data_IF_332787511872
#
_entry.id   IF_332787511872
#
_cell.length_a   1.000
_cell.length_b   1.000
_cell.length_c   1.000
_cell.angle_alpha   90.00
_cell.angle_beta   90.00
_cell.angle_gamma   90.00
#
_symmetry.space_group_name_H-M   'P 1'
#
loop_
_entity.id
_entity.type
_entity.pdbx_description
1 polymer ?
#
# COMPACT_ATOMS: atom_id res chain seq x y z
N UNK A 1 3.33 -83.21 -17.46
CA UNK A 1 3.53 -83.36 -15.82
C UNK A 1 3.91 -81.76 -15.43
N UNK A 2 3.37 -81.65 -14.57
CA UNK A 2 3.49 -80.41 -13.62
C UNK A 2 3.11 -78.91 -13.65
N UNK A 3 1.95 -78.16 -13.29
CA UNK A 3 1.60 -77.35 -12.12
C UNK A 3 2.04 -76.62 -11.74
N UNK A 4 0.98 -75.49 -11.61
CA UNK A 4 0.96 -74.25 -11.17
C UNK A 4 1.94 -73.84 -10.36
N UNK A 5 2.17 -72.24 -9.99
CA UNK A 5 1.97 -71.59 -9.29
C UNK A 5 2.04 -70.43 -9.34
N UNK A 6 0.97 -69.84 -9.57
CA UNK A 6 0.25 -68.47 -9.12
C UNK A 6 -0.15 -68.14 -7.51
N UNK A 7 0.48 -67.56 -7.13
CA UNK A 7 0.19 -66.90 -5.52
C UNK A 7 1.05 -65.65 -5.39
N UNK A 8 0.39 -64.44 -4.85
CA UNK A 8 0.55 -63.59 -3.83
C UNK A 8 1.59 -62.47 -4.01
N UNK A 9 1.48 -62.00 -4.13
CA UNK A 9 2.07 -59.86 -3.64
C UNK A 9 1.11 -58.83 -4.00
N UNK A 10 -0.30 -58.77 -2.77
CA UNK A 10 -0.72 -58.22 -2.89
C UNK A 10 -0.91 -57.43 -1.45
N UNK A 11 -1.12 -56.58 -0.80
CA UNK A 11 -1.28 -56.15 0.86
C UNK A 11 0.36 -55.64 1.25
N UNK A 12 0.36 -54.13 1.21
CA UNK A 12 1.76 -53.80 1.83
C UNK A 12 1.34 -52.08 1.80
N UNK A 13 0.53 -51.91 1.25
CA UNK A 13 0.33 -49.88 1.85
C UNK A 13 -0.78 -49.78 2.55
N UNK A 14 -1.75 -50.51 3.62
CA UNK A 14 -2.47 -50.40 4.06
C UNK A 14 -2.22 -50.68 5.59
N UNK A 15 -1.14 -50.03 6.27
CA UNK A 15 -1.16 -50.05 7.32
C UNK A 15 0.06 -48.52 7.97
N UNK A 16 0.73 -47.95 7.54
CA UNK A 16 1.10 -47.15 8.01
C UNK A 16 0.37 -45.16 8.08
N UNK A 17 -0.98 -45.69 7.73
CA UNK A 17 -1.93 -44.68 7.62
C UNK A 17 -3.20 -44.43 8.90
N UNK A 18 -2.27 -45.33 9.98
CA UNK A 18 -3.59 -45.21 11.00
C UNK A 18 -2.72 -44.52 12.03
N UNK A 19 -1.65 -44.39 12.11
CA UNK A 19 -1.06 -43.84 13.57
C UNK A 19 -0.45 -42.70 13.83
N UNK A 20 -1.24 -41.75 12.54
CA UNK A 20 -0.47 -40.29 12.60
C UNK A 20 -2.12 -39.24 12.96
N UNK A 21 -2.61 -39.85 13.10
CA UNK A 21 -4.26 -39.43 13.72
C UNK A 21 -4.84 -39.41 14.59
N UNK A 22 -3.96 -40.68 16.09
CA UNK A 22 -3.74 -40.04 17.30
C UNK A 22 -3.08 -39.28 17.70
N UNK A 23 -2.43 -38.03 17.47
CA UNK A 23 -1.80 -37.32 18.27
C UNK A 23 -2.32 -36.31 18.01
N UNK A 24 -3.81 -35.99 17.47
CA UNK A 24 -4.05 -34.41 16.42
C UNK A 24 -5.77 -34.56 17.83
N UNK A 25 -5.49 -35.17 18.57
CA UNK A 25 -6.95 -34.90 19.71
C UNK A 25 -6.98 -34.83 20.94
N UNK A 26 -5.81 -34.18 21.23
CA UNK A 26 -5.64 -33.36 22.78
C UNK A 26 -5.94 -32.13 23.48
N UNK A 27 -6.15 -31.17 22.22
CA UNK A 27 -5.67 -30.16 22.28
C UNK A 27 -7.00 -28.89 21.24
N UNK A 28 -8.25 -29.70 21.90
CA UNK A 28 -9.36 -28.90 21.71
C UNK A 28 -10.48 -29.16 23.01
N UNK A 29 -10.53 -28.12 23.90
CA UNK A 29 -11.12 -27.80 24.70
C UNK A 29 -12.43 -27.46 24.60
N UNK A 30 -13.44 -27.15 24.61
CA UNK A 30 -14.80 -25.96 24.14
C UNK A 30 -14.83 -25.89 26.05
N UNK A 31 -14.59 -24.82 26.18
CA UNK A 31 -15.57 -23.74 27.63
C UNK A 31 -16.51 -23.17 27.15
N UNK A 32 -17.71 -23.65 27.19
CA UNK A 32 -18.80 -22.61 27.34
C UNK A 32 -19.62 -22.63 28.75
N UNK A 33 -19.80 -21.74 28.99
CA UNK A 33 -21.03 -21.24 29.63
C UNK A 33 -20.90 -21.03 31.42
N UNK A 34 -20.96 -19.88 31.75
CA UNK A 34 -21.77 -19.62 33.22
C UNK A 34 -22.41 -17.64 32.41
N UNK A 35 -23.53 -18.21 32.48
CA UNK A 35 -24.67 -16.54 32.75
C UNK A 35 -24.46 -16.72 34.10
N UNK A 36 -24.17 -15.23 34.24
CA UNK A 36 -25.15 -14.63 35.34
C UNK A 36 -25.50 -13.00 34.75
N UNK A 37 -26.33 -12.82 34.58
CA UNK A 37 -27.58 -11.46 34.44
C UNK A 37 -27.72 -11.13 35.86
N UNK A 38 -27.24 -10.12 36.10
CA UNK A 38 -27.99 -8.80 36.82
C UNK A 38 -27.45 -7.37 36.70
N UNK A 39 -28.73 -7.01 35.74
CA UNK A 39 -29.04 -5.33 35.90
C UNK A 39 -29.19 -5.07 37.47
N UNK A 40 -28.88 -3.65 38.04
CA UNK A 40 -29.17 -3.22 38.87
C UNK A 40 -29.26 -1.87 38.15
N UNK A 41 -30.61 -1.30 38.34
CA UNK A 41 -30.79 0.03 38.44
C UNK A 41 -30.66 0.59 39.37
N UNK A 42 -29.88 1.82 39.78
CA UNK A 42 -30.55 2.82 40.41
C UNK A 42 -30.43 4.51 40.12
N UNK A 43 -31.87 4.73 40.15
CA UNK A 43 -32.59 5.98 39.91
C UNK A 43 -32.33 7.00 41.27
N UNK A 44 -31.97 8.08 40.47
CA UNK A 44 -32.36 9.40 41.22
C UNK A 44 -32.45 10.76 40.21
N UNK A 45 -33.54 10.63 39.91
CA UNK A 45 -34.46 12.46 40.40
C UNK A 45 -34.34 13.25 39.95
N UNK A 46 -35.24 13.69 39.27
CA UNK A 46 -35.38 15.36 39.19
C UNK A 46 -35.68 16.28 39.58
N UNK A 47 -35.05 17.30 39.37
CA UNK A 47 -35.89 18.51 40.39
C UNK A 47 -35.38 19.56 38.74
N UNK A 48 -36.78 20.09 37.85
CA UNK A 48 -36.73 21.27 37.32
C UNK A 48 -36.34 22.66 38.07
N UNK A 49 -35.74 23.43 37.75
CA UNK A 49 -36.80 24.46 37.87
C UNK A 49 -36.59 25.94 36.81
N UNK A 50 -37.38 26.03 36.46
CA UNK A 50 -37.17 27.19 34.87
C UNK A 50 -37.58 28.12 35.50
N UNK A 51 -36.63 29.61 35.16
CA UNK A 51 -37.31 30.95 35.38
C UNK A 51 -36.57 32.39 34.66
N UNK A 52 -37.19 32.69 33.35
CA UNK A 52 -37.23 33.01 32.91
C UNK A 52 -36.45 34.81 33.69
N UNK A 53 -35.98 35.64 33.24
CA UNK A 53 -36.10 37.29 33.97
C UNK A 53 -34.73 38.18 33.50
N UNK A 54 -35.02 39.05 32.41
CA UNK A 54 -33.85 40.28 32.18
C UNK A 54 -34.62 41.33 32.52
N UNK A 55 -34.21 42.45 32.69
CA UNK A 55 -32.61 43.34 32.27
C UNK A 55 -32.11 44.21 33.29
N UNK A 56 -31.00 44.40 33.29
CA UNK A 56 -30.63 46.32 33.62
C UNK A 56 -29.15 46.28 33.80
N UNK A 57 -29.04 47.33 33.74
CA UNK A 57 -27.42 47.86 32.86
C UNK A 57 -26.79 48.31 34.49
N UNK A 58 -25.25 47.79 33.37
CA UNK A 58 -24.50 49.09 33.63
C UNK A 58 -22.87 48.16 33.72
N UNK A 59 -22.63 49.39 32.81
CA UNK A 59 -20.84 49.60 32.04
C UNK A 59 -19.99 49.90 32.93
N UNK A 60 -18.15 48.85 32.05
CA UNK A 60 -17.01 49.57 32.89
C UNK A 60 -16.33 48.66 31.77
N UNK A 61 -15.52 49.40 30.54
CA UNK A 61 -14.19 48.89 29.94
C UNK A 61 -13.37 48.15 30.88
N UNK A 62 -12.72 47.54 29.86
CA UNK A 62 -11.06 47.20 30.13
C UNK A 62 -10.70 45.90 30.07
N UNK A 63 -10.32 44.81 29.28
CA UNK A 63 -8.85 45.25 28.18
C UNK A 63 -8.85 43.95 26.95
N UNK A 64 -8.23 44.58 26.15
CA UNK A 64 -7.87 43.22 24.82
C UNK A 64 -6.90 42.35 25.26
N UNK A 65 -7.43 41.43 25.47
CA UNK A 65 -6.48 40.44 24.61
C UNK A 65 -6.98 39.66 23.73
N UNK A 66 -7.24 39.44 22.48
CA UNK A 66 -7.41 38.68 21.37
C UNK A 66 -6.42 37.83 20.95
N UNK A 67 -5.83 36.93 21.53
CA UNK A 67 -5.11 35.95 20.96
C UNK A 67 -6.08 34.86 20.42
N UNK A 68 -6.16 35.32 19.13
CA UNK A 68 -7.05 34.46 17.89
C UNK A 68 -5.46 33.90 17.34
N UNK A 69 -4.15 33.81 17.84
CA UNK A 69 -3.83 33.05 16.86
C UNK A 69 -4.46 31.31 16.39
N UNK A 70 -5.65 32.08 15.24
CA UNK A 70 -5.91 31.22 14.61
C UNK A 70 -4.53 30.76 13.52
N UNK A 71 -4.15 29.29 14.10
CA UNK A 71 -2.92 28.61 13.32
C UNK A 71 -3.65 28.49 11.88
N UNK A 72 -3.27 29.11 11.22
CA UNK A 72 -3.76 28.86 9.45
C UNK A 72 -3.01 27.50 9.37
N UNK A 73 -4.07 26.27 9.14
CA UNK A 73 -3.35 25.37 8.41
C UNK A 73 -3.01 25.63 6.95
N UNK A 74 -2.03 25.67 6.58
CA UNK A 74 -1.56 25.98 5.14
C UNK A 74 -2.68 24.81 4.56
N UNK A 75 -2.75 24.98 2.89
CA UNK A 75 -3.37 24.49 2.32
C UNK A 75 -2.71 22.99 1.97
N UNK A 76 -2.72 21.87 1.66
CA UNK A 76 -2.18 20.89 1.08
C UNK A 76 -1.57 20.98 -0.62
N UNK A 77 -1.94 22.55 -1.14
CA UNK A 77 -1.00 23.33 -2.24
C UNK A 77 0.18 24.00 -1.69
N UNK A 78 -0.46 24.82 -0.91
CA UNK A 78 0.75 25.63 -0.06
C UNK A 78 1.92 25.19 0.48
N UNK A 79 1.93 23.89 1.10
CA UNK A 79 2.74 22.96 1.76
C UNK A 79 3.60 22.23 0.74
N UNK A 80 2.88 21.50 -0.28
CA UNK A 80 3.82 21.46 -1.22
C UNK A 80 4.79 21.88 -1.86
N UNK A 81 4.18 23.22 -2.49
CA UNK A 81 4.63 24.39 -2.98
C UNK A 81 5.91 24.77 -2.54
N UNK A 82 5.67 24.69 -1.21
CA UNK A 82 7.00 25.09 0.12
C UNK A 82 7.74 23.98 0.24
N UNK A 83 7.56 22.90 0.20
CA UNK A 83 8.61 21.90 0.09
C UNK A 83 9.75 21.97 -0.69
N UNK A 84 9.38 22.20 -1.83
CA UNK A 84 9.99 21.63 -3.27
C UNK A 84 10.69 23.20 -3.68
N UNK A 85 9.71 24.02 -3.53
CA UNK A 85 10.06 25.57 -3.93
C UNK A 85 9.47 25.32 -5.31
N UNK A 86 9.24 24.40 -5.76
CA UNK A 86 8.22 24.89 -7.08
C UNK A 86 6.55 25.11 -7.09
N UNK A 87 6.15 26.01 -7.84
CA UNK A 87 4.80 26.17 -8.23
C UNK A 87 4.64 25.21 -9.03
N UNK A 88 3.34 24.45 -8.50
CA UNK A 88 2.53 23.18 -9.18
C UNK A 88 1.05 23.88 -9.70
N UNK A 89 0.84 22.82 -10.70
CA UNK A 89 -0.30 22.84 -11.67
C UNK A 89 -1.38 21.92 -10.68
N UNK A 90 -2.56 21.04 -11.80
CA UNK A 90 -3.66 20.19 -12.12
C UNK A 90 -2.90 19.08 -11.20
N UNK A 91 -3.56 18.37 -9.62
CA UNK A 91 -3.62 16.81 -9.13
C UNK A 91 -3.98 15.80 -10.32
N UNK A 92 -3.21 14.99 -10.53
CA UNK A 92 -3.86 13.80 -11.43
C UNK A 92 -3.65 12.72 -10.92
N UNK A 93 -4.12 12.26 -9.52
CA UNK A 93 -4.51 11.49 -8.65
C UNK A 93 -5.08 10.20 -9.00
N UNK A 94 -4.59 8.82 -8.70
CA UNK A 94 -5.27 7.53 -8.59
C UNK A 94 -5.87 7.24 -7.72
N UNK A 95 -6.89 6.56 -7.30
CA UNK A 95 -7.69 5.99 -6.05
C UNK A 95 -6.67 4.86 -5.62
N UNK A 96 -5.14 4.83 -5.02
CA UNK A 96 -4.91 3.36 -5.06
C UNK A 96 -4.93 4.18 -2.84
N UNK A 97 -5.53 3.29 -2.23
CA UNK A 97 -5.79 2.99 -1.24
C UNK A 97 -4.38 2.35 -0.18
N UNK A 98 -3.88 2.82 0.54
CA UNK A 98 -3.01 2.34 1.00
C UNK A 98 -2.99 0.88 1.89
N UNK A 99 -2.22 0.12 1.86
CA UNK A 99 -2.29 -1.61 2.45
C UNK A 99 -1.10 -1.78 3.36
N UNK A 100 -0.66 -1.99 4.22
CA UNK A 100 0.77 -2.28 4.75
C UNK A 100 1.06 -3.35 4.54
N UNK A 101 2.36 -3.80 4.40
CA UNK A 101 2.52 -5.07 4.20
C UNK A 101 3.09 -5.68 5.21
N UNK A 102 2.50 -6.51 5.27
CA UNK A 102 1.87 -7.94 6.46
C UNK A 102 3.33 -8.66 6.98
N UNK A 103 4.38 -8.18 5.71
CA UNK A 103 5.97 -9.40 6.52
C UNK A 103 7.06 -8.00 5.69
N UNK A 104 7.87 -8.40 6.60
CA UNK A 104 8.97 -7.26 6.52
C UNK A 104 9.44 -7.25 4.73
N UNK A 105 9.43 -8.91 4.13
CA UNK A 105 9.31 -8.84 3.00
C UNK A 105 8.41 -8.44 1.97
N UNK A 106 7.12 -8.32 2.31
CA UNK A 106 6.25 -8.26 1.37
C UNK A 106 5.89 -6.69 0.53
N UNK A 107 6.91 -5.91 0.50
CA UNK A 107 6.96 -4.81 0.09
C UNK A 107 5.80 -4.91 -1.45
N UNK A 108 6.68 -5.93 -2.17
CA UNK A 108 6.17 -5.92 -3.50
C UNK A 108 4.70 -6.81 -4.01
N UNK A 109 4.09 -7.52 -3.08
CA UNK A 109 2.91 -8.51 -2.30
C UNK A 109 1.55 -7.16 -2.22
N UNK A 110 2.36 -6.57 -1.24
CA UNK A 110 1.54 -5.14 -0.78
C UNK A 110 1.45 -4.28 -1.81
N UNK A 111 2.71 -3.80 -2.08
CA UNK A 111 2.24 -2.96 -3.79
C UNK A 111 1.13 -3.39 -4.69
N UNK A 112 1.32 -4.55 -5.14
CA UNK A 112 0.58 -5.56 -6.21
C UNK A 112 -0.87 -5.67 -5.97
N UNK A 113 -0.91 -5.78 -4.08
CA UNK A 113 -2.66 -5.24 -3.95
C UNK A 113 -2.70 -4.26 -3.97
N UNK A 114 -2.30 -3.36 -3.56
CA UNK A 114 -2.96 -1.57 -3.69
C UNK A 114 -3.43 -1.58 -5.13
N UNK A 115 -2.41 -2.06 -5.73
CA UNK A 115 -2.72 -2.06 -7.59
C UNK A 115 -3.70 -2.48 -8.17
N UNK A 116 -3.75 -3.69 -7.73
CA UNK A 116 -5.15 -4.45 -8.02
C UNK A 116 -6.21 -3.67 -6.85
N UNK A 117 -6.26 -3.93 -6.31
CA UNK A 117 -7.57 -3.08 -5.70
C UNK A 117 -7.63 -1.23 -6.21
N UNK A 118 -7.06 -0.90 -6.56
CA UNK A 118 -7.23 0.37 -7.44
C UNK A 118 -7.98 0.44 -8.26
N UNK A 119 -7.97 -1.29 -9.29
CA UNK A 119 -8.95 -1.56 -10.45
C UNK A 119 -10.05 -2.49 -9.76
N UNK A 120 -10.41 -2.68 -8.64
CA UNK A 120 -11.41 -3.29 -8.23
C UNK A 120 -11.12 -4.89 -8.12
N UNK A 121 -9.98 -5.02 -8.35
CA UNK A 121 -9.51 -6.72 -8.12
C UNK A 121 -8.51 -6.79 -6.82
N UNK A 122 -9.11 -7.76 -5.80
CA UNK A 122 -9.13 -8.04 -4.17
C UNK A 122 -8.37 -9.45 -4.21
N UNK A 123 -7.10 -9.07 -3.87
CA UNK A 123 -6.06 -10.50 -3.66
C UNK A 123 -5.01 -9.83 -2.51
N UNK A 124 -4.90 -11.34 -1.46
CA UNK A 124 -4.68 -10.99 -0.19
C UNK A 124 -2.91 -11.00 -0.60
N UNK A 125 -1.98 -10.50 0.41
CA UNK A 125 -0.59 -10.28 0.31
C UNK A 125 -0.25 -11.88 0.21
N UNK A 126 -0.58 -12.35 1.03
CA UNK A 126 0.09 -14.15 1.37
C UNK A 126 -0.32 -14.70 0.05
N UNK A 127 -1.31 -14.87 -0.53
CA UNK A 127 -1.50 -15.19 -1.91
C UNK A 127 -0.78 -14.60 -2.83
N UNK A 128 -0.75 -13.53 -3.23
CA UNK A 128 0.49 -13.10 -4.25
C UNK A 128 1.89 -13.29 -3.61
N UNK A 129 2.09 -13.18 -2.37
CA UNK A 129 3.51 -13.78 -2.19
C UNK A 129 4.33 -15.13 -2.11
N UNK A 130 3.11 -15.94 -2.42
CA UNK A 130 3.29 -17.48 -2.39
C UNK A 130 3.12 -17.31 -4.28
N UNK A 131 2.57 -16.69 -5.05
CA UNK A 131 2.23 -16.81 -6.75
C UNK A 131 3.40 -16.06 -7.27
N UNK A 132 4.30 -15.19 -6.69
CA UNK A 132 5.26 -14.23 -6.48
C UNK A 132 6.70 -15.03 -6.79
N UNK A 133 6.46 -16.03 -5.99
CA UNK A 133 7.51 -17.30 -5.35
C UNK A 133 8.53 -16.06 -4.28
N UNK A 134 7.51 -15.03 -3.38
CA UNK A 134 8.41 -14.15 -2.20
C UNK A 134 9.13 -15.22 -1.38
N UNK A 135 10.39 -14.80 -1.11
CA UNK A 135 11.36 -15.80 -0.44
C UNK A 135 12.30 -15.20 0.47
N UNK A 136 12.52 -15.84 1.55
CA UNK A 136 13.48 -15.22 2.80
C UNK A 136 14.90 -15.51 2.48
N UNK A 137 15.98 -14.95 2.10
CA UNK A 137 15.65 -13.57 2.91
C UNK A 137 15.91 -12.26 1.71
N UNK A 138 15.25 -12.63 0.88
CA UNK A 138 15.15 -11.65 -0.14
C UNK A 138 13.80 -10.84 -0.50
N UNK A 139 12.75 -11.17 -0.61
CA UNK A 139 11.77 -11.27 -0.92
C UNK A 139 11.12 -11.67 -2.26
N UNK A 140 10.72 -10.71 -2.94
CA UNK A 140 10.21 -10.63 -4.58
C UNK A 140 11.07 -10.17 -5.39
N UNK A 141 11.51 -10.99 -7.14
CA UNK A 141 12.48 -10.35 -8.19
C UNK A 141 10.69 -9.59 -8.71
N UNK A 142 11.15 -7.99 -9.07
CA UNK A 142 10.34 -7.59 -10.09
C UNK A 142 9.73 -8.42 -11.11
N UNK A 143 10.49 -9.12 -12.23
CA UNK A 143 9.87 -9.92 -12.91
C UNK A 143 8.32 -10.58 -12.59
N UNK A 144 8.91 -11.34 -10.84
CA UNK A 144 7.57 -12.12 -10.91
C UNK A 144 6.49 -11.12 -10.25
N UNK A 145 6.90 -10.15 -9.41
CA UNK A 145 5.83 -9.40 -9.15
C UNK A 145 4.89 -8.55 -10.47
N UNK A 146 5.55 -8.35 -11.96
CA UNK A 146 4.56 -8.09 -12.87
C UNK A 146 4.28 -9.04 -13.51
N UNK A 147 4.74 -10.02 -13.37
CA UNK A 147 3.98 -11.30 -14.09
C UNK A 147 2.67 -11.43 -13.33
N UNK A 148 2.63 -11.76 -12.16
CA UNK A 148 1.28 -12.16 -10.94
C UNK A 148 0.70 -10.94 -11.22
N UNK A 149 1.06 -10.07 -11.45
CA UNK A 149 0.27 -8.37 -11.56
C UNK A 149 -0.18 -8.69 -12.70
N UNK A 150 0.52 -9.08 -13.97
CA UNK A 150 -0.27 -9.29 -14.93
C UNK A 150 -1.41 -10.26 -14.74
N UNK A 151 -0.78 -11.23 -14.59
CA UNK A 151 -2.07 -12.61 -14.42
C UNK A 151 -3.37 -12.09 -13.74
N UNK A 152 -3.31 -11.07 -12.57
CA UNK A 152 -4.64 -10.43 -12.20
C UNK A 152 -5.53 -9.38 -12.72
N UNK A 153 -4.78 -8.34 -13.38
CA UNK A 153 -5.30 -7.70 -13.93
C UNK A 153 -5.69 -7.94 -15.33
N UNK A 154 -4.83 -8.32 -16.02
CA UNK A 154 -5.08 -8.39 -17.56
C UNK A 154 -5.54 -9.96 -17.50
N UNK A 155 -5.47 -11.18 -16.81
CA UNK A 155 -5.33 -12.65 -17.23
C UNK A 155 -4.28 -13.37 -17.71
N UNK A 156 -3.21 -12.61 -17.99
CA UNK A 156 -2.22 -13.48 -18.56
C UNK A 156 -1.43 -12.68 -18.41
N UNK A 157 0.36 -13.33 -18.11
CA UNK A 157 1.26 -13.19 -17.33
C UNK A 157 2.15 -12.38 -17.95
N UNK A 158 2.35 -12.76 -19.58
CA UNK A 158 3.29 -11.90 -20.60
C UNK A 158 2.54 -11.04 -21.48
N UNK A 159 2.47 -9.98 -21.40
CA UNK A 159 1.86 -9.32 -22.44
C UNK A 159 2.55 -9.00 -24.52
N UNK A 160 1.98 -9.32 -25.00
CA UNK A 160 2.60 -9.19 -25.91
C UNK A 160 2.88 -7.57 -26.71
N UNK A 161 3.76 -7.27 -27.76
CA UNK A 161 4.24 -5.72 -27.85
C UNK A 161 3.06 -4.78 -27.59
N UNK A 162 2.02 -5.05 -28.78
CA UNK A 162 0.46 -4.32 -28.84
C UNK A 162 -0.38 -4.68 -27.98
N UNK A 163 -0.46 -5.27 -26.70
CA UNK A 163 -1.25 -5.80 -26.20
C UNK A 163 -0.98 -4.91 -24.90
N UNK A 164 -2.36 -4.84 -24.13
CA UNK A 164 -2.33 -4.01 -22.64
C UNK A 164 -1.74 -4.92 -21.94
N UNK A 165 -1.07 -4.45 -20.84
CA UNK A 165 -0.10 -4.96 -19.97
C UNK A 165 0.86 -4.15 -19.36
N UNK A 166 1.46 -4.55 -18.05
CA UNK A 166 2.80 -3.84 -17.75
C UNK A 166 3.89 -4.44 -17.97
N UNK A 167 5.04 -3.72 -18.23
CA UNK A 167 6.07 -4.16 -18.73
C UNK A 167 6.82 -3.46 -18.21
N UNK A 168 7.68 -4.05 -17.36
CA UNK A 168 8.78 -3.77 -16.77
C UNK A 168 10.23 -2.52 -17.81
N UNK A 169 10.39 -1.22 -17.09
CA UNK A 169 11.61 -0.39 -17.65
C UNK A 169 12.72 -0.09 -16.47
N UNK A 170 14.09 -0.65 -17.06
CA UNK A 170 15.26 -1.03 -16.12
C UNK A 170 16.23 0.85 -15.75
N UNK A 171 16.04 0.97 -14.89
CA UNK A 171 16.63 2.68 -15.14
C UNK A 171 18.22 2.13 -14.86
N UNK A 172 18.50 2.53 -16.02
CA UNK A 172 20.20 2.35 -16.33
C UNK A 172 20.74 3.60 -15.96
N UNK A 173 20.08 4.75 -16.84
CA UNK A 173 21.04 6.21 -16.63
C UNK A 173 20.03 7.51 -16.68
N UNK A 174 20.23 8.40 -15.38
CA UNK A 174 19.22 9.54 -15.86
C UNK A 174 19.69 10.79 -16.96
N UNK A 175 18.90 10.91 -17.95
CA UNK A 175 19.32 12.47 -18.46
C UNK A 175 17.70 12.71 -19.01
N UNK A 176 18.10 13.77 -19.84
CA UNK A 176 16.47 14.22 -19.98
C UNK A 176 15.79 13.20 -20.87
N UNK A 177 16.43 12.24 -21.62
CA UNK A 177 15.67 11.60 -22.58
C UNK A 177 14.62 10.32 -21.88
N UNK A 178 15.47 9.83 -20.63
CA UNK A 178 15.19 9.40 -20.00
C UNK A 178 13.78 9.40 -19.03
N UNK A 179 14.08 10.91 -18.57
CA UNK A 179 12.84 11.35 -17.47
C UNK A 179 11.67 11.89 -18.19
N UNK A 180 12.13 12.31 -19.85
CA UNK A 180 10.70 12.53 -20.69
C UNK A 180 10.32 11.69 -20.41
N UNK A 181 10.54 10.18 -21.31
CA UNK A 181 10.22 8.90 -21.91
C UNK A 181 9.20 8.43 -19.73
N UNK A 182 10.02 8.62 -18.79
CA UNK A 182 9.41 7.96 -18.16
C UNK A 182 7.95 8.92 -17.61
N UNK A 183 8.02 10.24 -18.07
CA UNK A 183 7.13 11.60 -17.45
C UNK A 183 5.58 10.72 -18.29
N UNK A 184 6.09 10.71 -19.73
CA UNK A 184 5.08 10.31 -20.87
C UNK A 184 4.35 9.05 -20.02
N UNK A 185 4.93 7.82 -19.91
CA UNK A 185 4.73 6.94 -19.28
C UNK A 185 3.70 7.04 -17.92
N UNK A 186 3.94 7.91 -17.10
CA UNK A 186 3.53 7.91 -16.04
C UNK A 186 2.01 9.03 -16.60
N UNK A 187 1.95 9.99 -17.26
CA UNK A 187 0.76 10.63 -17.77
C UNK A 187 0.04 9.97 -18.42
N UNK A 188 0.11 8.67 -19.50
CA UNK A 188 -0.62 8.00 -20.03
C UNK A 188 -1.23 6.45 -18.88
N UNK A 189 -0.54 6.33 -18.19
CA UNK A 189 -0.55 5.33 -17.26
C UNK A 189 -2.05 5.92 -15.99
N UNK A 190 -1.46 6.96 -15.85
CA UNK A 190 -2.64 7.96 -15.01
C UNK A 190 -3.56 8.01 -15.75
N UNK A 191 -3.71 8.56 -16.68
CA UNK A 191 -4.78 8.45 -18.13
C UNK A 191 -5.76 7.67 -17.79
N UNK A 192 -4.82 6.24 -18.08
CA UNK A 192 -5.85 5.14 -18.23
C UNK A 192 -6.05 4.07 -17.16
N UNK A 193 -5.84 4.87 -15.91
CA UNK A 193 -6.25 4.94 -14.69
C UNK A 193 -5.62 3.31 -14.41
N UNK A 194 -3.85 3.23 -14.25
CA UNK A 194 -3.56 2.32 -13.74
C UNK A 194 -2.31 3.07 -12.99
N UNK A 195 -2.29 2.41 -11.60
CA UNK A 195 -0.58 2.65 -11.07
C UNK A 195 0.60 2.43 -11.64
N UNK A 196 1.32 3.13 -11.13
CA UNK A 196 2.56 2.06 -11.69
C UNK A 196 3.54 1.45 -10.74
N UNK A 197 4.28 0.98 -11.39
CA UNK A 197 5.14 0.14 -9.91
C UNK A 197 6.78 0.25 -9.88
N UNK A 198 6.91 0.81 -9.17
CA UNK A 198 8.83 1.59 -8.51
C UNK A 198 9.55 0.54 -7.25
N UNK A 199 10.41 0.27 -7.87
CA UNK A 199 11.53 -0.18 -7.08
C UNK A 199 12.89 0.96 -6.90
N UNK A 200 12.67 1.38 -5.54
CA UNK A 200 14.04 2.14 -5.19
C UNK A 200 14.91 2.25 -3.98
N UNK A 201 15.68 2.29 -3.71
CA UNK A 201 16.60 3.00 -2.66
C UNK A 201 15.64 3.52 -1.55
N UNK A 202 15.11 3.29 -0.34
CA UNK A 202 14.17 4.17 0.64
C UNK A 202 15.68 4.80 1.36
N UNK A 203 16.31 4.66 1.57
CA UNK A 203 17.91 5.56 1.73
C UNK A 203 18.05 6.98 1.32
N UNK A 204 17.28 6.86 -0.30
CA UNK A 204 17.93 7.66 -0.87
C UNK A 204 16.64 9.05 -0.87
N UNK A 205 15.65 8.49 -0.11
CA UNK A 205 14.33 9.23 0.27
C UNK A 205 13.97 9.70 1.23
N UNK A 206 14.00 9.04 1.94
CA UNK A 206 14.04 9.17 3.53
C UNK A 206 15.17 8.85 4.16
N UNK A 207 14.99 10.34 4.69
CA UNK A 207 16.47 10.46 5.70
C UNK A 207 16.70 9.40 7.04
N UNK A 208 17.88 8.84 7.05
CA UNK A 208 18.18 7.86 8.24
C UNK A 208 17.50 6.49 8.24
N UNK A 209 16.89 5.73 6.65
CA UNK A 209 17.12 4.73 6.30
C UNK A 209 18.05 4.03 5.57
N UNK A 210 18.53 3.19 6.05
CA UNK A 210 19.68 2.21 5.51
C UNK A 210 19.25 1.70 4.39
N UNK A 211 20.19 1.75 3.34
CA UNK A 211 20.43 1.40 1.81
C UNK A 211 19.35 -0.33 1.93
N UNK A 212 18.43 -0.24 1.11
CA UNK A 212 17.98 -1.29 0.70
C UNK A 212 16.78 -1.27 -0.68
N UNK A 213 16.40 -2.56 -1.23
CA UNK A 213 15.30 -2.20 -2.22
C UNK A 213 14.31 -1.81 -1.53
N UNK A 214 13.10 -1.33 -1.43
CA UNK A 214 12.03 -1.26 -1.86
C UNK A 214 10.83 -1.19 -2.66
N UNK A 215 9.70 -1.38 -3.06
CA UNK A 215 8.47 -1.29 -4.13
C UNK A 215 7.34 -0.58 -3.10
N UNK A 216 6.86 0.19 -4.46
CA UNK A 216 5.68 0.79 -3.88
C UNK A 216 5.09 1.18 -5.18
N UNK A 217 3.60 1.49 -5.09
CA UNK A 217 2.76 1.79 -5.98
C UNK A 217 2.75 3.55 -6.49
N UNK A 218 2.61 3.48 -7.75
CA UNK A 218 2.95 4.93 -8.24
C UNK A 218 1.34 5.64 -8.42
N UNK A 219 1.07 6.53 -7.96
CA UNK A 219 -0.51 7.11 -7.62
C UNK A 219 -0.95 8.55 -8.34
N UNK A 220 -0.25 8.47 -9.61
CA UNK A 220 -0.57 9.63 -10.48
C UNK A 220 0.74 10.82 -10.23
N UNK A 221 0.39 11.76 -10.38
CA UNK A 221 0.98 13.01 -10.54
C UNK A 221 0.35 14.36 -10.05
N UNK A 222 1.39 14.97 -9.94
CA UNK A 222 1.02 16.95 -9.92
C UNK A 222 1.60 17.79 -11.39
N UNK A 223 0.94 18.36 -12.19
CA UNK A 223 1.69 18.86 -13.19
C UNK A 223 2.14 20.14 -12.80
N UNK A 224 2.59 20.69 -14.01
CA UNK A 224 3.53 22.02 -13.85
C UNK A 224 2.84 22.98 -14.01
N UNK A 225 2.43 24.38 -13.57
CA UNK A 225 1.64 25.40 -13.42
C UNK A 225 0.54 25.24 -14.45
N UNK A 226 1.44 25.03 -15.86
CA UNK A 226 0.99 25.54 -17.62
C UNK A 226 0.14 23.78 -17.62
N UNK A 227 -0.18 22.93 -16.72
CA UNK A 227 -0.32 21.50 -17.32
C UNK A 227 0.17 20.73 -18.22
N UNK A 228 1.51 21.02 -18.67
CA UNK A 228 1.72 20.46 -20.06
C UNK A 228 3.03 19.14 -19.58
N UNK A 229 2.88 19.30 -18.17
CA UNK A 229 4.73 18.27 -17.86
C UNK A 229 4.18 17.59 -16.26
N UNK A 230 4.95 17.14 -15.93
CA UNK A 230 5.03 16.40 -14.22
C UNK A 230 5.97 17.58 -13.98
N UNK A 231 5.47 17.77 -12.31
CA UNK A 231 6.04 18.65 -11.70
C UNK A 231 6.73 17.88 -10.72
N UNK A 232 5.65 16.65 -10.08
CA UNK A 232 5.87 15.76 -8.84
C UNK A 232 4.97 14.47 -9.03
N UNK A 233 5.76 13.73 -8.32
CA UNK A 233 5.12 12.29 -9.18
C UNK A 233 4.38 11.82 -7.27
N UNK A 234 2.93 11.05 -7.61
CA UNK A 234 2.48 10.98 -5.98
C UNK A 234 2.64 9.07 -6.40
N UNK A 235 3.16 8.47 -4.80
CA UNK A 235 3.60 7.27 -4.95
C UNK A 235 2.85 6.83 -3.13
N UNK A 236 2.61 5.50 -3.16
CA UNK A 236 1.78 4.87 -1.80
C UNK A 236 3.13 3.78 -1.29
N UNK A 237 3.00 4.20 -0.01
CA UNK A 237 3.90 3.34 0.36
C UNK A 237 3.73 2.25 1.31
N UNK A 238 3.41 0.99 1.45
CA UNK A 238 3.34 0.26 2.08
C UNK A 238 3.82 -0.07 4.00
N UNK A 239 5.14 0.26 3.41
CA UNK A 239 5.93 0.10 4.89
C UNK A 239 5.03 1.08 6.09
N UNK A 240 5.03 0.44 7.15
CA UNK A 240 4.66 0.98 8.48
C UNK A 240 4.91 2.23 9.10
N UNK A 241 6.74 2.04 9.41
CA UNK A 241 7.37 3.09 9.26
C UNK A 241 7.05 4.29 9.02
N UNK A 242 6.60 4.34 7.26
CA UNK A 242 6.54 5.65 6.66
C UNK A 242 5.61 6.17 6.62
N UNK A 243 4.32 6.09 7.21
CA UNK A 243 2.93 5.80 7.57
C UNK A 243 2.76 7.13 8.17
N UNK A 244 2.61 8.66 7.81
CA UNK A 244 2.40 10.01 8.51
C UNK A 244 0.23 9.72 9.13
N UNK A 245 0.29 10.70 9.96
CA UNK A 245 -1.24 10.61 10.66
C UNK A 245 -1.99 11.31 9.38
N UNK A 246 -1.67 12.53 8.40
CA UNK A 246 -2.81 13.19 7.67
C UNK A 246 -2.29 12.13 6.38
N UNK A 247 -1.72 11.88 5.70
CA UNK A 247 -1.19 11.19 4.39
C UNK A 247 -1.61 9.70 4.23
N UNK A 248 -0.87 9.01 5.51
CA UNK A 248 -0.79 7.77 5.73
C UNK A 248 0.81 7.51 4.71
N UNK A 249 0.36 6.44 3.79
CA UNK A 249 1.94 6.00 2.90
C UNK A 249 1.75 7.03 1.72
N UNK A 250 0.78 8.10 1.23
CA UNK A 250 0.75 8.54 0.48
C UNK A 250 2.22 9.85 0.52
N UNK A 251 2.90 9.38 -0.36
CA UNK A 251 4.48 10.94 -0.71
C UNK A 251 4.25 11.14 -1.66
N UNK A 252 5.36 12.04 -1.94
CA UNK A 252 5.28 12.93 -3.35
C UNK A 252 6.75 12.88 -3.77
N UNK A 253 7.32 13.27 -4.77
CA UNK A 253 8.34 13.23 -5.04
C UNK A 253 8.79 14.33 -6.18
N UNK A 254 10.37 14.72 -6.94
CA UNK A 254 10.45 15.17 -8.25
C UNK A 254 10.72 13.52 -8.96
N UNK A 255 10.62 13.54 -10.26
CA UNK A 255 10.58 12.51 -11.16
C UNK A 255 12.13 12.65 -11.40
N UNK A 256 13.14 13.48 -10.98
CA UNK A 256 14.43 13.29 -10.67
C UNK A 256 14.89 12.48 -9.80
N UNK A 257 14.51 12.58 -8.48
CA UNK A 257 14.61 11.96 -7.22
C UNK A 257 14.02 10.72 -7.08
N UNK A 258 13.28 10.65 -7.60
CA UNK A 258 12.71 8.99 -7.58
C UNK A 258 13.44 8.31 -8.63
N UNK A 259 14.10 8.58 -9.81
CA UNK A 259 14.93 7.87 -10.71
C UNK A 259 16.15 7.63 -10.19
N UNK A 260 17.08 8.81 -9.86
CA UNK A 260 18.17 8.41 -8.87
C UNK A 260 17.87 7.97 -7.57
N UNK A 261 16.53 7.64 -6.75
CA UNK A 261 16.51 7.00 -5.86
C UNK A 261 16.46 4.86 -6.49
N UNK A 262 16.14 4.98 -7.85
CA UNK A 262 16.34 3.82 -8.23
C UNK A 262 17.00 3.24 -8.49
N UNK A 263 18.43 4.32 -9.54
CA UNK A 263 19.96 3.75 -9.44
C UNK A 263 20.84 3.48 -8.25
N UNK A 264 21.24 1.98 -9.00
CA UNK A 264 22.01 1.22 -7.60
C UNK A 264 21.17 0.16 -6.35
N UNK A 265 19.70 0.23 -6.84
CA UNK A 265 19.26 -1.00 -6.33
C UNK A 265 19.86 -2.20 -7.49
N UNK A 266 19.32 -3.83 -6.90
CA UNK A 266 19.48 -4.93 -7.34
C UNK A 266 18.78 -4.58 -9.24
N UNK A 267 17.39 -4.28 -8.65
CA UNK A 267 16.44 -3.99 -9.58
C UNK A 267 16.32 -3.04 -9.61
N UNK A 268 16.54 -1.96 -10.49
CA UNK A 268 16.38 -0.58 -10.81
C UNK A 268 15.35 -0.19 -11.47
N UNK A 269 14.04 -0.70 -11.43
CA UNK A 269 12.93 -0.77 -12.25
C UNK A 269 11.46 -0.32 -11.25
N UNK A 270 11.05 0.22 -12.70
CA UNK A 270 9.56 0.71 -12.67
C UNK A 270 8.83 -0.19 -13.70
N UNK A 271 7.41 -0.23 -13.52
CA UNK A 271 6.65 -1.21 -14.52
C UNK A 271 5.62 0.17 -14.46
N UNK A 272 4.71 -0.09 -15.86
CA UNK A 272 3.98 0.76 -16.54
C UNK A 272 3.16 -0.05 -17.58
#
# INVERSE_FOLDING_TARGET
MAVQKKSIIVIAIISTLAISIAVLASRMRPSSVTKDTQASSAKSEIANDSKKDQPDHNARKESQTSNNQASQANSPKEEVEKLYGIPIGKRNKLNVTTQIQQRWNFCAPATVSMMLASRGKIVDQFTLAREMGTYEPFGTHNRDAIRILNKHMFGYEFPQTNQAGYRIETVREINSASIELFKQRLIKNTQDGYPMYYTFNPGKIYPGIANAEHNVAGAGYIATPDNKDVALVYYVDPYYKFQDPIYGGLKVVTPEELLNAMVGVSEPDYAW
#
